data_IF_002491534409
#
_entry.id   IF_002491534409
#
_cell.length_a   1.000
_cell.length_b   1.000
_cell.length_c   1.000
_cell.angle_alpha   90.00
_cell.angle_beta   90.00
_cell.angle_gamma   90.00
#
_symmetry.space_group_name_H-M   'P 1'
#
loop_
_entity.id
_entity.type
_entity.pdbx_description
1 polymer ?
#
# COMPACT_ATOMS: atom_id res chain seq x y z
N UNK A 1 -24.95 13.02 72.90
CA UNK A 1 -25.09 12.03 72.01
C UNK A 1 -24.07 13.20 70.80
N UNK A 2 -22.99 11.36 70.34
CA UNK A 2 -22.34 11.88 69.23
C UNK A 2 -22.40 11.09 68.30
N UNK A 3 -22.93 11.50 66.96
CA UNK A 3 -23.11 11.30 65.82
C UNK A 3 -22.06 10.58 65.09
N UNK A 4 -21.65 9.79 64.72
CA UNK A 4 -20.57 9.17 63.82
C UNK A 4 -21.17 9.36 62.59
N UNK A 5 -21.47 10.10 61.41
CA UNK A 5 -21.77 9.64 59.79
C UNK A 5 -20.12 9.23 59.35
N UNK A 6 -20.45 7.75 59.02
CA UNK A 6 -19.64 6.78 58.66
C UNK A 6 -19.91 7.08 56.76
N UNK A 7 -18.92 8.14 56.23
CA UNK A 7 -18.48 7.94 54.92
C UNK A 7 -18.26 7.10 54.24
N UNK A 8 -19.42 6.20 53.40
CA UNK A 8 -18.43 4.87 52.69
C UNK A 8 -18.30 5.66 51.23
N UNK A 9 -17.33 5.35 50.88
CA UNK A 9 -16.59 6.03 49.73
C UNK A 9 -16.90 4.43 48.73
N UNK A 10 -17.60 4.42 48.10
CA UNK A 10 -18.26 3.22 46.85
C UNK A 10 -16.69 3.73 45.78
N UNK A 11 -16.10 2.97 45.69
CA UNK A 11 -14.89 2.59 44.37
C UNK A 11 -15.86 2.02 43.34
N UNK A 12 -16.18 2.76 42.47
CA UNK A 12 -16.32 2.06 41.42
C UNK A 12 -15.01 2.16 40.59
N UNK A 13 -15.03 0.44 40.32
CA UNK A 13 -14.26 0.10 39.42
C UNK A 13 -14.50 0.23 38.33
N UNK A 14 -14.11 1.30 37.29
CA UNK A 14 -14.33 1.66 35.98
C UNK A 14 -13.17 -0.21 35.33
N UNK A 15 -14.27 -1.24 35.10
CA UNK A 15 -13.56 -1.93 34.05
C UNK A 15 -13.44 -1.58 32.75
N UNK A 16 -12.27 -1.07 32.59
CA UNK A 16 -12.34 -0.69 30.63
C UNK A 16 -12.03 -1.32 30.06
N UNK A 17 -13.11 -1.59 29.40
CA UNK A 17 -13.00 -2.78 28.01
C UNK A 17 -11.88 -2.45 27.79
N UNK A 18 -10.76 -3.20 27.68
CA UNK A 18 -9.57 -3.17 26.92
C UNK A 18 -9.99 -3.45 25.12
N UNK A 19 -10.35 -3.00 24.46
CA UNK A 19 -10.78 -3.44 23.18
C UNK A 19 -9.44 -3.76 22.50
N UNK A 20 -9.96 -5.18 21.83
CA UNK A 20 -8.64 -5.57 21.01
C UNK A 20 -7.66 -5.39 20.55
N UNK A 21 -6.67 -4.94 20.84
CA UNK A 21 -5.47 -4.51 19.47
C UNK A 21 -6.02 -4.62 18.00
N UNK A 22 -6.44 -3.80 17.43
CA UNK A 22 -6.30 -4.17 16.01
C UNK A 22 -5.17 -5.43 15.55
N UNK A 23 -3.69 -4.69 16.04
CA UNK A 23 -2.62 -5.46 15.78
C UNK A 23 -2.39 -5.87 16.70
N UNK A 24 -1.58 -7.53 16.67
CA UNK A 24 -1.30 -7.97 17.87
C UNK A 24 0.29 -8.60 17.42
N UNK A 25 1.61 -8.49 18.01
CA UNK A 25 2.75 -8.68 18.22
C UNK A 25 2.98 -10.34 18.42
N UNK A 26 3.08 -11.43 17.26
CA UNK A 26 3.27 -12.58 18.00
C UNK A 26 4.61 -13.01 17.47
N UNK A 27 4.93 -14.00 17.98
CA UNK A 27 6.14 -14.88 17.79
C UNK A 27 6.26 -15.76 16.02
N UNK A 28 7.36 -15.51 15.26
CA UNK A 28 7.34 -16.41 13.77
C UNK A 28 7.05 -17.68 14.10
N UNK A 29 7.37 -18.11 15.34
CA UNK A 29 7.24 -19.56 15.52
C UNK A 29 5.69 -19.89 15.45
N UNK A 30 4.77 -18.94 16.15
CA UNK A 30 3.15 -19.29 16.30
C UNK A 30 2.44 -18.84 14.87
N UNK A 31 3.07 -18.41 13.94
CA UNK A 31 2.76 -18.81 12.62
C UNK A 31 2.33 -19.85 12.23
N UNK A 32 1.24 -20.47 11.86
CA UNK A 32 0.56 -21.30 11.06
C UNK A 32 1.16 -20.85 9.60
N UNK A 33 1.87 -21.53 8.92
CA UNK A 33 2.34 -21.24 7.64
C UNK A 33 1.37 -22.00 6.62
N UNK A 34 0.83 -21.03 6.12
CA UNK A 34 -0.21 -21.83 4.75
C UNK A 34 0.60 -21.01 3.53
N UNK A 35 0.80 -21.60 2.14
CA UNK A 35 1.02 -20.31 1.48
C UNK A 35 2.93 -19.92 0.87
N UNK A 36 3.00 -19.86 0.37
CA UNK A 36 4.75 -19.44 0.06
C UNK A 36 4.90 -17.78 0.84
N UNK A 37 5.74 -18.21 0.84
CA UNK A 37 7.04 -16.67 1.59
C UNK A 37 7.40 -16.35 0.50
N UNK A 38 6.96 -15.11 0.27
CA UNK A 38 7.68 -14.52 -1.42
C UNK A 38 8.34 -13.44 -0.22
N UNK A 39 8.33 -12.47 0.83
CA UNK A 39 8.64 -11.74 1.52
C UNK A 39 9.46 -12.21 2.70
N UNK A 40 10.87 -12.30 2.72
CA UNK A 40 11.62 -12.89 4.08
C UNK A 40 12.51 -11.79 4.47
N UNK A 41 12.03 -10.88 5.32
CA UNK A 41 13.04 -9.64 6.05
C UNK A 41 13.91 -10.25 6.85
N UNK A 42 15.24 -9.62 7.19
CA UNK A 42 15.89 -9.77 8.27
C UNK A 42 15.70 -9.11 9.69
N UNK A 43 14.88 -8.40 9.65
CA UNK A 43 14.40 -8.06 10.58
C UNK A 43 13.30 -7.23 10.20
N UNK A 44 12.09 -6.65 11.56
CA UNK A 44 11.00 -6.13 11.49
C UNK A 44 9.99 -7.33 12.50
N UNK A 45 8.95 -6.76 13.05
CA UNK A 45 7.67 -7.62 13.35
C UNK A 45 7.04 -8.68 12.60
N UNK A 46 6.71 -9.71 13.89
CA UNK A 46 5.28 -10.34 12.64
C UNK A 46 4.40 -10.22 13.73
N UNK A 47 3.27 -9.87 13.09
CA UNK A 47 2.03 -9.56 13.81
C UNK A 47 0.74 -10.19 12.89
N UNK A 48 -0.39 -10.15 13.77
CA UNK A 48 -1.66 -11.05 13.47
C UNK A 48 -2.55 -9.44 13.57
N UNK A 49 -3.57 -9.60 12.14
CA UNK A 49 -4.32 -8.43 11.84
C UNK A 49 -5.86 -9.02 12.60
N UNK A 50 -6.57 -8.37 13.70
CA UNK A 50 -7.90 -8.61 13.51
C UNK A 50 -9.15 -8.16 12.47
N UNK A 51 -9.03 -9.05 11.49
CA UNK A 51 -9.69 -8.66 9.84
C UNK A 51 -10.97 -8.43 10.31
N UNK A 52 -11.56 -9.27 11.18
CA UNK A 52 -13.26 -8.72 11.50
C UNK A 52 -12.99 -7.06 11.75
N UNK A 53 -12.06 -6.84 12.85
CA UNK A 53 -12.62 -5.24 13.62
C UNK A 53 -12.00 -4.45 12.11
N UNK A 54 -10.86 -4.86 11.28
CA UNK A 54 -10.60 -4.15 10.08
C UNK A 54 -11.62 -4.04 9.60
N UNK A 55 -12.40 -4.74 8.56
CA UNK A 55 -13.39 -4.73 8.02
C UNK A 55 -14.60 -3.77 8.67
N UNK A 56 -14.66 -3.91 9.89
CA UNK A 56 -15.41 -3.17 10.24
C UNK A 56 -15.10 -1.44 10.45
N UNK A 57 -13.89 -1.03 10.59
CA UNK A 57 -13.55 -0.11 10.26
C UNK A 57 -13.45 0.92 9.03
N UNK A 58 -13.06 -0.46 8.01
CA UNK A 58 -12.78 0.06 6.54
C UNK A 58 -14.38 0.38 5.59
N UNK A 59 -15.40 0.38 6.47
CA UNK A 59 -17.00 0.80 6.44
C UNK A 59 -16.99 1.83 6.78
N UNK A 60 -16.27 2.91 7.69
CA UNK A 60 -16.16 3.94 8.00
C UNK A 60 -15.46 4.98 7.72
N UNK A 61 -14.34 4.27 7.08
CA UNK A 61 -13.57 5.60 6.37
C UNK A 61 -14.29 6.16 4.97
N UNK A 62 -14.11 7.53 5.51
CA UNK A 62 -14.37 8.26 4.69
C UNK A 62 -13.47 8.79 3.02
N UNK A 63 -14.55 8.72 2.23
CA UNK A 63 -13.66 9.70 0.87
C UNK A 63 -13.00 10.86 0.92
N UNK A 64 -12.11 10.88 0.58
CA UNK A 64 -10.78 11.93 0.50
C UNK A 64 -12.09 13.63 0.26
N UNK A 65 -12.81 13.29 -0.86
CA UNK A 65 -13.69 14.16 -1.18
C UNK A 65 -14.43 14.74 -0.09
N UNK A 66 -14.40 14.36 1.18
CA UNK A 66 -15.39 14.94 2.54
C UNK A 66 -14.68 15.71 3.16
N UNK A 67 -13.32 15.78 2.61
CA UNK A 67 -12.34 16.00 4.25
C UNK A 67 -12.36 16.11 5.14
N UNK A 68 -12.86 14.45 5.77
CA UNK A 68 -12.83 13.92 6.97
C UNK A 68 -11.81 12.56 6.90
N UNK A 69 -11.52 12.01 8.27
CA UNK A 69 -10.75 11.11 8.31
C UNK A 69 -11.28 10.31 9.66
N UNK A 70 -10.52 8.90 9.32
CA UNK A 70 -10.71 7.94 10.95
C UNK A 70 -9.58 7.95 11.34
N UNK A 71 -9.33 7.67 12.86
CA UNK A 71 -8.13 7.25 13.56
C UNK A 71 -7.36 5.61 13.13
N UNK A 72 -6.33 5.12 12.47
CA UNK A 72 -6.16 3.89 13.01
C UNK A 72 -4.78 4.06 12.64
N UNK A 73 -4.62 3.13 13.88
CA UNK A 73 -2.96 2.25 14.91
C UNK A 73 -2.96 1.58 13.40
N UNK A 74 -1.42 2.16 12.97
CA UNK A 74 -0.41 0.89 12.25
C UNK A 74 0.79 0.57 13.12
N UNK A 75 0.81 -0.50 12.88
CA UNK A 75 2.29 -1.20 13.52
C UNK A 75 3.36 -0.70 13.02
N UNK A 76 4.71 -0.55 13.81
CA UNK A 76 6.11 -0.05 13.18
C UNK A 76 6.78 -1.43 13.05
N UNK A 77 7.81 -1.07 12.34
CA UNK A 77 9.06 -2.46 12.79
C UNK A 77 9.40 -2.66 13.56
N UNK A 78 9.20 -2.06 14.87
CA UNK A 78 10.11 -2.65 16.07
C UNK A 78 8.82 -3.38 17.03
N UNK A 79 7.66 -3.48 16.51
CA UNK A 79 6.24 -3.73 16.97
C UNK A 79 5.73 -3.05 18.07
N UNK A 80 5.90 -2.00 18.03
CA UNK A 80 5.16 -0.62 18.62
C UNK A 80 4.00 -0.24 17.40
N UNK A 81 2.93 0.72 17.84
CA UNK A 81 1.68 0.96 16.91
C UNK A 81 2.06 2.82 16.88
N UNK A 82 1.78 3.27 15.95
CA UNK A 82 1.42 4.92 15.81
C UNK A 82 -0.01 5.18 14.95
N UNK A 83 -0.75 6.19 15.86
CA UNK A 83 -1.51 6.42 15.07
C UNK A 83 -1.67 7.32 13.93
N UNK A 84 -2.76 6.88 12.75
CA UNK A 84 -2.57 7.82 11.35
C UNK A 84 -4.34 8.16 11.01
N UNK A 85 -4.30 9.18 10.73
CA UNK A 85 -5.79 10.04 10.14
C UNK A 85 -5.83 9.16 8.37
N UNK A 86 -6.51 8.28 8.58
CA UNK A 86 -6.93 7.46 7.24
C UNK A 86 -8.21 8.18 6.09
N UNK A 87 -8.13 8.05 5.18
CA UNK A 87 -9.40 8.42 3.97
C UNK A 87 -9.06 7.59 2.94
N UNK A 88 -9.92 7.43 2.69
CA UNK A 88 -10.01 6.78 1.29
C UNK A 88 -9.60 7.42 0.20
N UNK A 89 -8.51 7.02 -0.60
CA UNK A 89 -8.31 7.90 -1.69
C UNK A 89 -7.76 6.93 -3.10
N UNK A 90 -8.89 6.43 -3.92
CA UNK A 90 -8.81 5.50 -4.93
C UNK A 90 -7.93 5.61 -6.02
N UNK A 91 -7.12 4.54 -6.25
CA UNK A 91 -6.39 4.34 -7.45
C UNK A 91 -7.30 3.49 -8.95
N UNK A 92 -8.18 3.73 -9.01
CA UNK A 92 -9.76 3.48 -9.45
C UNK A 92 -10.45 4.39 -10.02
N UNK A 93 -10.95 4.53 -11.61
CA UNK A 93 -11.80 5.29 -12.00
C UNK A 93 -13.18 4.73 -11.20
N UNK A 94 -14.17 5.54 -10.81
CA UNK A 94 -15.61 4.91 -10.08
C UNK A 94 -16.15 3.88 -11.07
N UNK A 95 -16.54 3.91 -12.13
CA UNK A 95 -16.81 2.23 -12.77
C UNK A 95 -15.82 1.61 -13.04
N UNK A 96 -14.82 1.35 -12.61
CA UNK A 96 -13.78 0.06 -12.03
C UNK A 96 -13.62 0.14 -10.62
N UNK A 97 -13.88 0.85 -9.91
CA UNK A 97 -14.26 0.76 -8.55
C UNK A 97 -15.40 -0.04 -7.85
N UNK A 98 -16.43 0.42 -8.68
CA UNK A 98 -17.59 -0.18 -8.16
C UNK A 98 -18.02 -1.53 -8.90
N UNK A 99 -17.55 -2.08 -10.19
CA UNK A 99 -17.18 -3.97 -10.22
C UNK A 99 -15.92 -4.28 -9.36
N UNK A 100 -15.25 -3.45 -8.51
CA UNK A 100 -14.18 -4.38 -7.69
C UNK A 100 -14.24 -3.51 -6.30
N UNK A 101 -15.74 -3.92 -5.77
CA UNK A 101 -15.30 -3.70 -4.17
C UNK A 101 -14.52 -3.96 -3.41
N UNK A 102 -14.53 -4.76 -3.56
CA UNK A 102 -13.14 -5.59 -2.37
C UNK A 102 -11.68 -5.06 -2.76
N UNK A 103 -11.69 -4.17 -3.92
CA UNK A 103 -10.04 -3.58 -3.92
C UNK A 103 -10.49 -2.21 -3.14
N UNK A 104 -9.87 -2.05 -2.41
CA UNK A 104 -9.18 -0.74 -1.70
C UNK A 104 -8.20 0.19 -1.57
N UNK A 105 -8.20 1.54 -1.64
CA UNK A 105 -6.47 2.02 -1.28
C UNK A 105 -7.28 3.71 -0.60
N UNK A 106 -6.24 3.56 0.19
CA UNK A 106 -6.16 4.29 1.10
C UNK A 106 -4.71 5.35 1.80
N UNK A 107 -5.39 7.15 1.60
CA UNK A 107 -4.26 7.64 1.83
C UNK A 107 -4.15 7.58 3.68
N UNK A 108 -3.16 7.85 4.14
CA UNK A 108 -2.63 7.90 5.64
C UNK A 108 -1.85 8.85 6.23
N UNK A 109 -1.97 9.81 6.71
CA UNK A 109 -0.78 10.84 7.55
C UNK A 109 -0.82 10.57 9.06
N UNK A 110 0.00 10.84 9.65
CA UNK A 110 0.59 10.34 10.82
C UNK A 110 -0.47 11.43 12.02
N UNK A 111 -0.66 11.00 13.13
CA UNK A 111 -1.39 12.35 13.78
C UNK A 111 -0.26 13.31 14.26
N UNK A 112 1.55 12.25 14.67
CA UNK A 112 2.02 13.38 15.47
C UNK A 112 2.96 13.88 14.38
N UNK A 113 3.25 13.31 13.52
CA UNK A 113 4.13 13.81 12.50
C UNK A 113 3.41 14.05 11.17
N UNK A 114 3.15 14.96 10.64
CA UNK A 114 2.47 15.52 9.15
C UNK A 114 3.27 14.81 7.77
N UNK A 115 4.36 15.05 8.01
CA UNK A 115 5.37 14.55 7.28
C UNK A 115 5.35 12.96 6.54
N UNK A 116 4.98 12.23 7.89
CA UNK A 116 4.94 11.02 7.85
C UNK A 116 3.72 10.47 7.06
N UNK A 117 3.85 9.78 6.42
CA UNK A 117 2.65 9.72 5.37
C UNK A 117 2.98 8.07 5.00
N UNK A 118 1.36 7.66 4.43
CA UNK A 118 1.47 6.07 3.94
C UNK A 118 0.39 5.53 2.88
N UNK A 119 0.49 4.87 1.90
CA UNK A 119 0.11 4.35 0.93
C UNK A 119 -0.90 2.97 1.82
N UNK A 120 -2.18 2.99 2.05
CA UNK A 120 -2.29 1.66 2.31
C UNK A 120 -3.37 1.18 1.32
N UNK A 121 -3.49 -0.20 1.13
CA UNK A 121 -4.46 -0.65 0.15
C UNK A 121 -5.10 -1.96 1.00
N UNK A 122 -6.47 -2.64 0.77
CA UNK A 122 -6.92 -3.64 1.45
C UNK A 122 -7.50 -4.47 0.17
N UNK A 123 -7.08 -5.87 -0.48
CA UNK A 123 -7.60 -6.61 -1.45
C UNK A 123 -7.80 -7.90 -0.72
N UNK A 124 -8.13 -8.65 -1.80
CA UNK A 124 -8.20 -10.27 -1.52
C UNK A 124 -7.19 -10.88 -1.07
N UNK A 125 -5.75 -10.04 -1.05
CA UNK A 125 -4.63 -10.89 -0.45
C UNK A 125 -4.15 -10.31 0.83
N UNK A 126 -5.20 -9.56 1.32
CA UNK A 126 -5.20 -8.71 2.51
C UNK A 126 -4.49 -7.15 2.18
N UNK A 127 -4.06 -7.19 3.92
CA UNK A 127 -3.72 -5.63 4.05
C UNK A 127 -2.58 -5.81 3.58
N UNK A 128 -2.05 -4.28 3.14
CA UNK A 128 -0.92 -3.56 2.92
C UNK A 128 -0.38 -2.34 3.20
N UNK A 129 0.93 -1.83 3.15
CA UNK A 129 1.06 -0.65 3.27
C UNK A 129 2.71 -0.42 3.25
N UNK A 130 2.81 0.80 2.64
CA UNK A 130 4.05 1.83 2.22
C UNK A 130 4.02 3.28 3.00
N UNK A 131 4.83 3.06 4.13
CA UNK A 131 5.09 4.19 4.92
C UNK A 131 6.44 4.75 4.57
N UNK A 132 6.59 6.12 4.67
CA UNK A 132 7.24 7.43 4.53
C UNK A 132 7.38 8.18 5.72
N UNK A 133 8.70 7.09 6.32
CA UNK A 133 8.68 7.97 7.67
C UNK A 133 10.33 8.70 8.22
N UNK A 134 10.68 8.96 8.79
CA UNK A 134 12.18 10.24 8.77
C UNK A 134 13.08 9.09 8.65
N UNK A 135 13.00 7.53 9.26
CA UNK A 135 13.98 6.80 9.36
C UNK A 135 14.04 5.43 8.01
N UNK A 136 13.01 6.15 7.14
CA UNK A 136 12.92 5.19 5.90
C UNK A 136 11.96 5.10 5.57
N UNK A 137 11.82 4.55 4.38
CA UNK A 137 10.38 3.59 4.13
C UNK A 137 10.16 2.32 4.94
N UNK A 138 9.46 1.96 5.19
CA UNK A 138 9.27 0.70 6.03
C UNK A 138 7.51 -0.01 5.27
N UNK A 139 7.56 -1.02 5.24
CA UNK A 139 6.19 -1.75 4.68
C UNK A 139 5.79 -2.52 5.45
N UNK A 140 4.34 -2.83 5.41
CA UNK A 140 3.07 -4.02 6.37
C UNK A 140 3.26 -4.88 4.72
N UNK A 141 3.11 -6.24 5.01
CA UNK A 141 2.77 -7.26 3.93
C UNK A 141 2.40 -8.25 4.53
N UNK A 142 1.48 -9.28 3.63
CA UNK A 142 1.27 -10.28 3.94
C UNK A 142 2.21 -11.36 4.63
N UNK A 143 2.24 -12.30 5.29
CA UNK A 143 3.04 -13.22 5.89
C UNK A 143 3.64 -14.37 4.53
N UNK A 144 2.07 -14.58 4.04
CA UNK A 144 2.45 -15.46 2.91
C UNK A 144 1.73 -14.99 1.85
N UNK A 145 1.73 -15.44 0.16
CA UNK A 145 0.95 -14.95 -0.92
C UNK A 145 -0.59 -15.25 -0.40
N UNK A 146 -0.76 -15.95 0.63
CA UNK A 146 -2.45 -15.92 0.97
C UNK A 146 -2.63 -15.18 1.81
N UNK A 147 -3.71 -14.42 1.65
CA UNK A 147 -4.64 -13.91 3.48
C UNK A 147 -4.64 -14.54 4.34
N UNK A 148 -4.02 -14.65 5.71
CA UNK A 148 -3.74 -15.87 6.69
C UNK A 148 -4.21 -14.93 7.73
N UNK A 149 -3.92 -13.68 7.88
CA UNK A 149 -4.54 -12.76 8.61
C UNK A 149 -3.08 -12.76 9.75
N UNK A 150 -1.98 -13.24 8.82
CA UNK A 150 -0.74 -12.81 9.63
C UNK A 150 0.22 -11.83 8.53
N UNK A 151 1.00 -11.25 9.37
CA UNK A 151 1.85 -9.89 8.36
C UNK A 151 3.26 -9.79 8.84
N UNK A 152 3.88 -9.05 7.84
CA UNK A 152 5.64 -8.97 8.10
C UNK A 152 5.24 -7.61 8.44
N UNK A 153 6.20 -6.32 9.05
CA UNK A 153 6.35 -5.11 8.77
C UNK A 153 7.52 -4.97 8.91
N UNK A 154 8.62 -4.52 8.63
CA UNK A 154 9.93 -4.32 8.21
C UNK A 154 9.99 -2.95 7.50
N UNK A 155 11.43 -2.78 7.77
CA UNK A 155 12.14 -1.42 7.13
C UNK A 155 12.26 -1.53 5.63
N UNK A 156 12.39 -0.92 4.70
CA UNK A 156 13.17 -1.35 3.09
C UNK A 156 14.20 -1.96 3.24
N UNK A 157 15.37 -1.25 4.22
CA UNK A 157 16.77 -1.60 4.47
C UNK A 157 17.04 -3.10 4.80
N UNK A 158 16.69 -3.82 5.90
CA UNK A 158 15.90 -4.66 6.23
C UNK A 158 15.70 -5.98 5.36
N UNK A 159 15.30 -5.69 3.76
CA UNK A 159 14.58 -6.73 2.64
C UNK A 159 15.93 -6.55 2.23
N UNK A 160 16.64 -7.78 1.54
CA UNK A 160 17.32 -8.01 0.84
C UNK A 160 16.81 -9.20 0.17
N UNK A 161 16.65 -8.93 -1.41
CA UNK A 161 16.03 -10.03 -2.22
C UNK A 161 17.57 -11.11 -2.56
N UNK A 162 17.08 -12.46 -2.14
CA UNK A 162 18.01 -12.90 -2.44
C UNK A 162 18.16 -13.52 -3.18
N UNK A 163 17.42 -14.04 -4.31
CA UNK A 163 17.23 -14.19 -5.77
C UNK A 163 17.61 -13.19 -6.99
N UNK A 164 18.11 -12.54 -7.30
CA UNK A 164 18.43 -11.75 -8.62
C UNK A 164 18.71 -12.23 -9.78
N UNK A 165 17.63 -12.78 -10.00
CA UNK A 165 17.74 -13.43 -11.63
C UNK A 165 17.22 -11.52 -12.25
N UNK A 166 18.27 -10.90 -12.34
CA UNK A 166 18.41 -10.04 -13.23
C UNK A 166 17.44 -10.15 -14.44
N UNK A 167 16.27 -9.93 -14.35
CA UNK A 167 15.83 -9.22 -15.72
C UNK A 167 15.96 -9.11 -16.61
N UNK A 168 17.11 -8.53 -17.29
CA UNK A 168 17.52 -8.09 -18.25
C UNK A 168 16.38 -7.22 -18.60
N UNK A 169 16.59 -6.31 -18.39
CA UNK A 169 15.76 -4.91 -19.43
C UNK A 169 15.56 -5.51 -20.78
N UNK A 170 14.90 -5.84 -21.50
CA UNK A 170 14.99 -6.28 -22.96
C UNK A 170 14.78 -5.24 -23.83
N UNK A 171 15.05 -3.53 -23.27
CA UNK A 171 15.47 -2.49 -23.73
C UNK A 171 16.61 -2.11 -24.10
N UNK A 172 17.56 -2.41 -25.45
CA UNK A 172 18.35 -2.18 -25.76
C UNK A 172 18.98 -0.90 -25.24
N UNK A 173 20.29 -0.86 -24.36
CA UNK A 173 20.94 0.39 -23.52
C UNK A 173 21.33 1.21 -25.17
N UNK A 174 21.80 2.05 -24.12
CA UNK A 174 22.33 3.05 -25.14
C UNK A 174 23.28 2.81 -25.91
N UNK A 175 24.35 1.93 -25.57
CA UNK A 175 25.63 1.26 -25.83
C UNK A 175 25.10 0.33 -26.60
N UNK A 176 24.19 -0.24 -27.18
CA UNK A 176 23.92 -0.88 -28.45
C UNK A 176 23.08 0.05 -29.15
N UNK A 177 23.22 1.53 -29.51
CA UNK A 177 23.19 2.54 -30.06
C UNK A 177 24.25 2.39 -31.35
N UNK A 178 23.85 2.05 -32.44
CA UNK A 178 24.97 1.91 -33.15
C UNK A 178 25.79 3.43 -33.81
N UNK A 179 26.49 4.02 -33.61
CA UNK A 179 27.52 5.01 -33.29
C UNK A 179 27.42 5.52 -34.88
N UNK A 180 27.31 4.59 -35.47
CA UNK A 180 26.78 5.12 -37.42
C UNK A 180 26.07 5.57 -38.08
N UNK A 181 24.92 5.35 -36.95
CA UNK A 181 23.31 6.11 -37.05
C UNK A 181 23.21 7.69 -36.49
N UNK A 182 23.79 8.52 -37.13
CA UNK A 182 23.61 9.69 -36.60
C UNK A 182 22.17 10.36 -36.29
N UNK A 183 20.93 9.64 -36.89
CA UNK A 183 19.83 9.69 -36.67
C UNK A 183 19.27 9.02 -34.90
N UNK A 184 20.09 8.24 -34.45
CA UNK A 184 19.72 8.16 -32.82
C UNK A 184 20.03 8.79 -31.93
N UNK A 185 21.17 9.85 -31.97
CA UNK A 185 22.35 10.54 -31.55
C UNK A 185 21.93 11.93 -30.84
N UNK A 186 20.64 12.33 -31.14
CA UNK A 186 20.37 13.74 -31.08
C UNK A 186 18.63 13.72 -30.30
N UNK A 187 19.08 12.77 -29.51
CA UNK A 187 17.36 13.06 -28.21
C UNK A 187 18.52 13.85 -27.30
N UNK A 188 18.68 15.39 -27.77
CA UNK A 188 19.21 16.43 -27.05
C UNK A 188 17.33 16.61 -26.11
N UNK A 189 18.10 16.20 -24.75
CA UNK A 189 17.33 16.57 -23.48
C UNK A 189 17.05 18.78 -23.85
N UNK A 190 16.37 18.60 -24.81
CA UNK A 190 15.89 20.43 -24.89
C UNK A 190 15.93 21.00 -23.57
N UNK A 191 17.05 21.53 -23.34
CA UNK A 191 16.88 23.18 -22.41
C UNK A 191 15.98 23.64 -22.86
N UNK A 192 14.67 23.57 -22.88
CA UNK A 192 14.04 24.28 -23.38
C UNK A 192 14.08 25.89 -22.70
N UNK A 193 14.36 26.37 -23.20
CA UNK A 193 14.44 28.00 -22.63
C UNK A 193 13.91 28.94 -22.39
N UNK A 194 12.62 28.02 -22.31
CA UNK A 194 10.86 28.70 -21.68
C UNK A 194 10.31 28.05 -20.89
N UNK A 195 11.27 27.11 -20.20
CA UNK A 195 10.63 26.39 -18.71
C UNK A 195 10.23 27.70 -18.10
N UNK A 196 9.12 28.64 -17.84
CA UNK A 196 8.86 28.98 -16.68
C UNK A 196 8.91 28.09 -15.53
N UNK A 197 9.62 29.08 -14.76
CA UNK A 197 9.79 28.21 -13.09
C UNK A 197 8.45 27.26 -13.19
N UNK A 198 8.89 26.06 -12.44
CA UNK A 198 7.64 25.32 -12.26
C UNK A 198 6.86 25.58 -10.92
N UNK A 199 5.84 26.28 -11.11
CA UNK A 199 5.14 27.07 -10.34
C UNK A 199 4.97 25.98 -9.23
N UNK A 200 5.37 25.97 -7.99
CA UNK A 200 4.75 24.93 -6.96
C UNK A 200 3.18 25.61 -6.37
N UNK A 201 2.34 25.14 -7.13
CA UNK A 201 0.79 25.43 -6.94
C UNK A 201 0.18 24.65 -5.87
N UNK A 202 0.96 23.82 -5.22
CA UNK A 202 0.49 23.39 -3.68
C UNK A 202 -0.64 21.82 -4.90
N UNK A 203 -0.57 22.13 -5.65
CA UNK A 203 -1.90 20.76 -6.06
C UNK A 203 -1.23 19.75 -6.70
N UNK A 204 -1.67 18.19 -6.45
CA UNK A 204 -1.33 16.70 -6.90
C UNK A 204 -2.44 17.18 -8.21
N UNK A 205 -1.63 16.36 -9.48
CA UNK A 205 -2.47 16.04 -10.47
C UNK A 205 -2.34 14.75 -11.43
N UNK A 206 -3.60 14.79 -10.93
CA UNK A 206 -4.52 13.90 -11.27
C UNK A 206 -4.33 13.02 -12.84
N UNK A 207 -3.19 11.83 -13.34
CA UNK A 207 -3.32 11.48 -14.64
C UNK A 207 -4.05 10.02 -14.80
N UNK A 208 -4.96 9.75 -15.80
CA UNK A 208 -5.33 8.50 -16.28
C UNK A 208 -4.49 7.90 -16.67
N UNK A 209 -4.25 6.28 -16.48
CA UNK A 209 -3.51 5.23 -16.76
C UNK A 209 -4.27 4.01 -17.01
N UNK A 210 -3.94 3.53 -18.46
CA UNK A 210 -3.96 2.57 -18.88
C UNK A 210 -2.88 1.25 -19.04
N UNK A 211 -3.33 0.57 -17.96
CA UNK A 211 -1.93 -0.22 -17.87
C UNK A 211 -2.52 -1.91 -18.26
N UNK A 212 -1.86 -2.42 -19.18
CA UNK A 212 -2.23 -3.70 -19.54
C UNK A 212 -1.38 -4.84 -18.57
N UNK A 213 -1.59 -6.18 -18.68
CA UNK A 213 -0.78 -7.26 -18.41
C UNK A 213 -1.08 -8.22 -19.22
N UNK A 214 0.78 -8.82 -19.17
CA UNK A 214 0.30 -10.39 -19.80
C UNK A 214 -0.30 -11.79 -19.09
N UNK A 215 -0.56 -12.49 -20.13
CA UNK A 215 -0.74 -13.76 -19.08
C UNK A 215 0.40 -14.29 -18.54
N UNK A 216 1.78 -13.95 -18.44
CA UNK A 216 2.88 -14.48 -16.94
C UNK A 216 3.19 -13.64 -16.11
N UNK A 217 2.79 -12.59 -15.97
CA UNK A 217 2.67 -11.20 -15.23
C UNK A 217 1.34 -11.87 -14.48
N UNK A 218 -0.32 -12.50 -14.95
CA UNK A 218 -1.42 -12.26 -14.15
C UNK A 218 -1.22 -14.04 -13.57
N UNK A 219 -0.46 -14.98 -14.51
CA UNK A 219 -0.06 -16.13 -13.66
C UNK A 219 0.94 -16.07 -12.23
N UNK A 220 2.10 -15.12 -12.35
CA UNK A 220 2.67 -14.77 -11.21
C UNK A 220 2.35 -14.24 -9.93
N UNK A 221 1.15 -13.39 -10.10
CA UNK A 221 0.37 -12.60 -9.38
C UNK A 221 -1.59 -12.75 -9.37
N UNK A 222 -1.84 -13.35 -9.62
CA UNK A 222 -3.34 -14.21 -9.86
C UNK A 222 -3.26 -15.77 -8.34
N UNK A 223 -2.22 -16.50 -8.83
CA UNK A 223 -2.13 -17.31 -8.41
C UNK A 223 -2.42 -18.75 -8.79
N UNK A 224 -2.70 -19.95 -9.05
CA UNK A 224 -3.02 -21.16 -9.45
C UNK A 224 -3.99 -21.00 -10.62
N UNK A 225 -5.31 -20.12 -10.21
CA UNK A 225 -6.28 -19.77 -11.25
C UNK A 225 -6.59 -17.92 -11.21
N UNK A 226 -5.71 -17.65 -11.70
CA UNK A 226 -5.95 -16.35 -11.83
C UNK A 226 -7.04 -15.51 -12.47
N UNK A 227 -7.43 -14.81 -11.84
CA UNK A 227 -9.09 -13.80 -12.21
C UNK A 227 -8.58 -12.49 -12.45
N UNK A 228 -9.57 -11.93 -13.12
CA UNK A 228 -9.35 -10.12 -13.87
C UNK A 228 -9.62 -9.69 -12.11
N UNK A 229 -10.04 -9.77 -11.00
CA UNK A 229 -9.94 -9.62 -9.89
C UNK A 229 -8.80 -9.87 -9.51
N UNK A 230 -7.95 -10.84 -9.00
CA UNK A 230 -6.79 -11.36 -8.35
C UNK A 230 -5.69 -10.51 -8.94
N UNK A 231 -5.53 -10.31 -10.27
CA UNK A 231 -4.36 -9.61 -10.91
C UNK A 231 -4.75 -8.09 -11.07
N UNK A 232 -6.38 -7.70 -11.05
CA UNK A 232 -6.44 -5.84 -10.62
C UNK A 232 -5.55 -6.12 -9.23
N UNK A 233 -6.33 -6.75 -8.55
CA UNK A 233 -5.92 -6.41 -6.88
C UNK A 233 -4.44 -6.35 -6.96
N UNK A 234 -3.38 -7.14 -7.58
CA UNK A 234 -2.01 -6.98 -7.48
C UNK A 234 -1.59 -5.35 -8.01
N UNK A 235 -2.04 -5.37 -9.30
CA UNK A 235 -2.16 -4.40 -9.79
C UNK A 235 -2.08 -3.06 -9.24
N UNK A 236 -3.18 -2.62 -8.36
CA UNK A 236 -4.01 -2.10 -7.86
C UNK A 236 -2.50 -1.53 -6.12
N UNK A 237 -2.11 -2.68 -5.75
CA UNK A 237 -1.42 -2.44 -4.98
C UNK A 237 0.10 -2.12 -5.21
N UNK A 238 0.85 -2.23 -6.57
CA UNK A 238 1.47 -1.97 -7.23
C UNK A 238 1.63 -0.28 -7.68
N UNK A 239 0.81 0.14 -7.92
CA UNK A 239 0.09 1.49 -8.48
C UNK A 239 -0.13 2.12 -7.05
N UNK A 240 -0.75 1.79 -6.27
CA UNK A 240 -1.09 2.45 -4.95
C UNK A 240 0.35 2.86 -4.14
N UNK A 241 1.37 1.87 -4.78
CA UNK A 241 3.16 2.53 -4.26
C UNK A 241 3.58 2.85 -5.22
N UNK A 242 3.76 2.90 -6.37
CA UNK A 242 3.83 4.02 -7.53
C UNK A 242 3.77 5.35 -6.77
N UNK A 243 2.12 5.80 -6.53
CA UNK A 243 1.62 6.56 -6.12
C UNK A 243 2.30 7.43 -4.82
N UNK A 244 2.55 6.58 -4.17
CA UNK A 244 3.28 6.80 -2.92
C UNK A 244 4.38 8.00 -2.78
N UNK A 245 5.14 7.05 -4.31
CA UNK A 245 6.42 7.99 -4.96
C UNK A 245 5.92 9.20 -5.46
N UNK A 246 5.19 8.59 -6.14
CA UNK A 246 4.72 10.01 -7.27
C UNK A 246 4.60 11.38 -6.84
N UNK A 247 3.17 11.13 -6.00
CA UNK A 247 2.41 12.26 -5.48
C UNK A 247 3.74 12.97 -4.23
N UNK A 248 4.56 12.46 -3.51
CA UNK A 248 5.93 13.14 -3.26
C UNK A 248 6.72 14.01 -3.66
N UNK A 249 7.13 12.98 -4.96
CA UNK A 249 8.19 13.49 -5.68
C UNK A 249 8.10 14.69 -6.92
N UNK A 250 6.45 14.25 -7.05
CA UNK A 250 6.31 14.65 -8.50
C UNK A 250 4.77 15.64 -8.57
N UNK A 251 4.09 15.45 -6.99
CA UNK A 251 2.85 15.94 -7.12
C UNK A 251 1.67 15.15 -8.14
N UNK A 252 2.32 14.46 -8.63
CA UNK A 252 1.40 13.31 -9.66
C UNK A 252 0.27 12.48 -8.90
N UNK A 253 -0.72 11.67 -9.08
CA UNK A 253 -1.57 10.63 -8.92
C UNK A 253 -1.93 10.16 -9.93
N UNK A 254 -1.92 8.96 -9.93
CA UNK A 254 -2.34 8.25 -11.35
C UNK A 254 -3.89 7.52 -10.63
N UNK A 255 -4.71 6.90 -11.86
CA UNK A 255 -5.85 6.65 -11.84
C UNK A 255 -5.79 5.21 -12.90
N UNK A 256 -6.36 4.17 -12.27
CA UNK A 256 -6.78 3.02 -13.55
C UNK A 256 -8.17 4.13 -14.27
N UNK A 257 -8.32 4.08 -15.89
CA UNK A 257 -9.39 3.88 -16.05
C UNK A 257 -10.17 3.01 -16.06
N UNK A 258 -11.43 3.45 -16.17
CA UNK A 258 -13.14 2.75 -16.11
C UNK A 258 -12.78 1.69 -16.68
N UNK A 259 -12.13 1.25 -17.74
CA UNK A 259 -11.98 -0.46 -18.59
C UNK A 259 -10.75 -0.82 -18.43
N UNK A 260 -9.99 -0.37 -17.49
CA UNK A 260 -8.58 -1.10 -17.06
C UNK A 260 -8.65 -2.36 -17.21
N UNK A 261 -10.18 -3.44 -16.51
CA UNK A 261 -9.98 -5.42 -16.75
C UNK A 261 -10.21 -5.97 -17.90
N UNK A 262 -10.03 -4.86 -19.24
CA UNK A 262 -10.28 -5.22 -20.41
C UNK A 262 -8.84 -5.35 -20.51
N UNK A 263 -7.97 -4.74 -20.06
CA UNK A 263 -6.22 -4.87 -20.60
C UNK A 263 -5.73 -6.12 -19.90
N UNK A 264 -6.34 -6.49 -18.82
CA UNK A 264 -5.89 -7.70 -18.25
C UNK A 264 -6.42 -9.29 -18.77
N UNK A 265 -4.88 -9.50 -19.41
CA UNK A 265 -5.13 -10.58 -20.15
C UNK A 265 -4.42 -11.95 -18.90
N UNK A 266 -5.75 -13.24 -19.29
CA UNK A 266 -5.57 -14.35 -18.06
C UNK A 266 -5.56 -15.52 -18.96
N UNK A 267 -5.64 -15.51 -20.42
CA UNK A 267 -5.89 -16.89 -21.45
C UNK A 267 -5.18 -16.68 -22.58
N UNK A 268 -4.89 -16.00 -23.20
CA UNK A 268 -3.93 -15.22 -23.98
C UNK A 268 -3.87 -14.09 -24.11
N UNK A 269 -3.33 -13.16 -24.94
CA UNK A 269 -2.48 -12.03 -25.49
C UNK A 269 -1.97 -12.56 -26.54
N UNK A 270 -1.56 -11.47 -27.29
CA UNK A 270 -1.14 -10.84 -28.38
C UNK A 270 0.59 -10.06 -28.44
N UNK A 271 0.98 -10.49 -27.38
CA UNK A 271 2.11 -9.41 -26.78
C UNK A 271 3.45 -10.46 -26.98
#
# INVERSE_FOLDING_TARGET
>A
MKYFISLLFSVAILNGFSANPLWQNISSKQVQVVGERKIIPQKGAVLKLDDATFRSLQQSIPAEQYGRHIIVSLPLPDGSVADFRVFERTCMEQGLADRYPMIKTYQAISVENPFVTAKLDYTPFGFHAMVFSNEGVYFIDPYTNLNTGYYNCYYKKDYVRTNMEYSVCGTKTATDIDENNPTSANRQIGTNPGATDVVLDGKIRTFRLALACTIEYAAAVGGPSPTKATVLAAMVTSLNRVNGVYEKELSIHMKKKKKNDTLIFITSDSY
#
